data_IF_657945615980
#
_entry.id   IF_657945615980
#
_cell.length_a   1.000
_cell.length_b   1.000
_cell.length_c   1.000
_cell.angle_alpha   90.00
_cell.angle_beta   90.00
_cell.angle_gamma   90.00
#
_symmetry.space_group_name_H-M   'P 1'
#
loop_
_entity.id
_entity.type
_entity.pdbx_description
1 polymer ?
#
# COMPACT_ATOMS: atom_id res chain seq x y z
N UNK A 1 -13.01 23.71 3.69
CA UNK A 1 -11.80 23.58 4.77
C UNK A 1 -10.52 24.20 4.68
N UNK A 2 -9.65 24.81 4.89
CA UNK A 2 -8.69 25.86 4.79
C UNK A 2 -7.43 24.66 4.31
N UNK A 3 -7.56 23.61 3.19
CA UNK A 3 -6.61 23.04 2.85
C UNK A 3 -5.93 23.58 2.10
N UNK A 4 -4.85 23.73 2.33
CA UNK A 4 -3.66 23.75 1.19
C UNK A 4 -3.29 22.79 0.59
N UNK A 5 -3.44 22.52 -1.05
CA UNK A 5 -3.08 21.54 -2.12
C UNK A 5 -1.88 21.15 -2.23
N UNK A 6 -2.07 19.80 -2.16
CA UNK A 6 -0.41 19.27 -3.53
C UNK A 6 -0.53 18.21 -4.27
N UNK A 7 0.29 17.78 -5.12
CA UNK A 7 0.08 16.66 -6.16
C UNK A 7 0.59 15.75 -5.48
N UNK A 8 0.21 14.60 -5.70
CA UNK A 8 0.45 13.42 -5.11
C UNK A 8 0.10 12.43 -6.45
N UNK A 9 1.16 12.07 -7.58
CA UNK A 9 1.07 11.46 -8.99
C UNK A 9 0.08 12.06 -9.29
N UNK A 10 -1.03 11.00 -10.08
CA UNK A 10 -2.05 11.36 -10.60
C UNK A 10 -3.16 12.54 -10.13
N UNK A 11 -3.37 12.27 -8.29
CA UNK A 11 -4.35 13.18 -7.45
C UNK A 11 -3.84 13.87 -7.14
N UNK A 12 -4.41 15.50 -6.56
CA UNK A 12 -4.42 15.95 -5.35
C UNK A 12 -4.90 15.80 -4.04
N UNK A 13 -4.02 15.66 -3.10
CA UNK A 13 -4.35 15.68 -1.40
C UNK A 13 -3.91 17.48 -0.88
N UNK A 14 -4.63 17.11 0.57
CA UNK A 14 -4.23 18.17 1.29
C UNK A 14 -2.95 17.70 1.41
N UNK A 15 -1.75 19.09 1.70
CA UNK A 15 -0.65 18.75 2.60
C UNK A 15 -1.05 19.14 3.60
N UNK A 16 -1.47 20.09 4.29
CA UNK A 16 -2.08 20.03 5.60
C UNK A 16 -3.30 21.19 5.32
N UNK A 17 -3.93 21.45 6.62
CA UNK A 17 -5.41 22.07 7.13
C UNK A 17 -5.01 22.69 8.17
N UNK A 18 -4.02 23.94 7.39
CA UNK A 18 -3.43 24.71 8.73
C UNK A 18 -1.79 24.74 8.69
N UNK A 19 -1.30 24.75 10.50
CA UNK A 19 0.44 24.78 10.73
C UNK A 19 0.58 22.88 11.13
N UNK A 20 1.20 22.43 10.39
CA UNK A 20 1.61 20.89 9.88
C UNK A 20 1.70 20.82 11.47
N UNK A 21 2.82 21.49 12.20
CA UNK A 21 3.18 21.02 13.54
C UNK A 21 2.07 21.19 14.50
N UNK A 22 0.87 21.62 14.37
CA UNK A 22 -0.38 21.53 15.16
C UNK A 22 -1.33 20.09 14.53
N UNK A 23 -1.30 19.95 13.76
CA UNK A 23 -1.86 18.86 12.82
C UNK A 23 -1.04 17.36 13.61
N UNK A 24 0.42 17.84 13.85
CA UNK A 24 1.24 16.49 14.90
C UNK A 24 1.02 16.19 15.71
N UNK A 25 0.60 18.09 16.90
CA UNK A 25 0.43 17.33 18.12
C UNK A 25 -1.16 17.01 18.09
N UNK A 26 -1.71 17.41 17.50
CA UNK A 26 -3.26 16.63 17.62
C UNK A 26 -2.78 15.02 17.26
N UNK A 27 -2.64 14.73 16.64
CA UNK A 27 -1.60 13.37 16.20
C UNK A 27 -1.48 12.35 17.70
N UNK A 28 -0.45 13.09 18.28
CA UNK A 28 0.07 12.75 19.15
C UNK A 28 -0.44 13.06 20.58
N UNK A 29 -1.17 13.85 20.70
CA UNK A 29 -2.47 14.10 22.25
C UNK A 29 -3.75 13.83 21.79
N UNK A 30 -4.22 13.45 20.66
CA UNK A 30 -5.78 13.62 20.42
C UNK A 30 -5.55 12.57 19.18
N UNK A 31 -6.20 12.75 18.43
CA UNK A 31 -6.81 11.85 17.07
C UNK A 31 -6.53 12.89 15.70
N UNK A 32 -5.59 12.72 15.02
CA UNK A 32 -5.89 12.85 14.00
C UNK A 32 -6.32 12.17 12.27
N UNK A 33 -6.79 12.76 11.83
CA UNK A 33 -7.77 12.23 10.23
C UNK A 33 -7.16 12.66 8.98
N UNK A 34 -6.37 11.10 8.24
CA UNK A 34 -6.15 11.87 7.25
C UNK A 34 -6.67 10.71 6.45
N UNK A 35 -6.64 11.78 5.17
CA UNK A 35 -7.18 10.82 4.26
C UNK A 35 -6.28 10.21 2.64
N UNK A 36 -6.03 8.85 2.52
CA UNK A 36 -5.30 8.63 1.89
C UNK A 36 -5.88 7.65 0.87
N UNK A 37 -7.25 8.10 0.68
CA UNK A 37 -7.96 7.50 -0.40
C UNK A 37 -7.08 7.20 -2.01
N UNK A 38 -5.60 7.62 -2.04
CA UNK A 38 -5.39 8.16 -3.07
C UNK A 38 -4.05 6.98 -3.40
N UNK A 39 -4.13 6.64 -2.09
CA UNK A 39 -3.01 5.00 -2.40
C UNK A 39 -3.25 3.87 -3.36
N UNK A 40 -2.78 3.33 -4.22
CA UNK A 40 -3.18 2.55 -4.93
C UNK A 40 -3.62 1.01 -3.87
N UNK A 41 -4.30 0.24 -4.71
CA UNK A 41 -5.16 -0.89 -4.33
C UNK A 41 -5.56 -1.99 -5.14
N UNK A 42 -4.75 -3.25 -4.94
CA UNK A 42 -5.12 -4.07 -5.81
C UNK A 42 -5.76 -5.41 -5.24
N UNK A 43 -6.80 -5.99 -5.50
CA UNK A 43 -7.42 -7.42 -4.99
C UNK A 43 -6.98 -8.26 -5.93
N UNK A 44 -6.06 -9.06 -4.72
CA UNK A 44 -5.63 -10.38 -5.64
C UNK A 44 -6.22 -11.37 -5.16
N UNK A 45 -7.16 -12.30 -6.29
CA UNK A 45 -7.60 -13.66 -6.01
C UNK A 45 -6.84 -14.69 -6.55
N UNK A 46 -6.93 -16.22 -6.44
CA UNK A 46 -7.01 -17.86 -6.10
C UNK A 46 -5.88 -18.45 -5.54
N UNK A 47 -6.03 -19.56 -6.00
CA UNK A 47 -5.43 -20.67 -5.22
C UNK A 47 -3.81 -20.45 -4.69
N UNK A 48 -3.57 -19.92 -5.50
CA UNK A 48 -1.85 -19.38 -5.93
C UNK A 48 -1.70 -18.08 -5.70
N UNK A 49 -2.22 -17.13 -5.36
CA UNK A 49 -2.07 -15.74 -4.60
C UNK A 49 -1.42 -15.81 -3.63
N UNK A 50 -0.99 -16.60 -2.48
CA UNK A 50 -0.48 -16.27 -1.31
C UNK A 50 1.38 -16.67 -2.02
N UNK A 51 1.54 -17.79 -3.25
CA UNK A 51 2.55 -17.84 -3.37
C UNK A 51 3.00 -16.93 -4.80
N UNK A 52 2.60 -16.75 -5.07
CA UNK A 52 2.49 -15.25 -6.36
C UNK A 52 3.33 -13.92 -5.19
N UNK A 53 2.65 -13.94 -4.56
CA UNK A 53 2.98 -12.74 -3.33
C UNK A 53 4.33 -13.15 -2.77
N UNK A 54 4.68 -14.52 -2.65
CA UNK A 54 6.35 -14.98 -1.76
C UNK A 54 7.41 -14.94 -2.96
N UNK A 55 6.45 -14.38 -4.52
CA UNK A 55 7.93 -14.55 -5.43
C UNK A 55 8.05 -13.16 -5.82
N UNK A 56 6.95 -12.13 -5.31
CA UNK A 56 7.29 -10.64 -5.58
C UNK A 56 7.41 -9.63 -4.58
N UNK A 57 7.17 -10.46 -3.31
CA UNK A 57 7.88 -9.58 -2.36
C UNK A 57 8.53 -10.68 -1.23
N UNK A 58 9.09 -9.73 -0.54
CA UNK A 58 10.59 -9.97 0.62
C UNK A 58 10.08 -11.26 1.93
N UNK A 59 8.86 -10.92 1.57
CA UNK A 59 8.17 -11.88 3.20
C UNK A 59 7.57 -12.80 2.62
N UNK A 60 7.41 -13.70 3.23
CA UNK A 60 5.94 -15.29 3.07
C UNK A 60 4.41 -15.24 3.75
N UNK A 61 3.94 -14.45 2.30
CA UNK A 61 2.55 -13.85 2.33
C UNK A 61 1.42 -15.31 2.16
N UNK A 62 1.92 -16.57 2.00
CA UNK A 62 1.06 -18.03 1.94
C UNK A 62 0.61 -17.89 3.39
N UNK A 63 2.03 -18.07 4.21
CA UNK A 63 1.94 -18.45 5.53
C UNK A 63 0.98 -16.86 6.31
N UNK A 64 0.65 -15.84 5.57
CA UNK A 64 -0.18 -15.25 6.15
C UNK A 64 -1.33 -15.34 6.69
N UNK A 65 -1.80 -15.31 8.19
CA UNK A 65 -3.23 -16.29 8.40
C UNK A 65 -4.34 -15.18 7.84
N UNK A 66 -5.35 -15.42 8.03
CA UNK A 66 -6.69 -14.77 7.11
C UNK A 66 -6.87 -13.51 8.04
N UNK A 67 -7.60 -12.85 7.74
CA UNK A 67 -7.62 -11.52 9.33
C UNK A 67 -6.45 -10.77 9.10
N UNK A 68 -4.88 -11.08 8.76
CA UNK A 68 -4.24 -10.54 9.52
C UNK A 68 -3.62 -9.73 8.02
N UNK A 69 -2.81 -8.68 8.36
CA UNK A 69 -2.17 -7.57 7.49
C UNK A 69 -0.08 -7.77 7.60
N UNK A 70 0.41 -7.56 6.74
CA UNK A 70 1.88 -7.63 7.18
C UNK A 70 2.24 -6.54 5.99
N UNK A 71 3.62 -5.47 6.16
CA UNK A 71 3.94 -4.46 5.38
C UNK A 71 4.84 -5.57 4.36
N UNK A 72 4.67 -4.96 3.16
CA UNK A 72 5.29 -5.63 1.89
C UNK A 72 6.47 -4.41 1.36
N UNK A 73 7.40 -4.75 0.70
CA UNK A 73 8.48 -4.63 0.38
C UNK A 73 9.05 -5.00 -1.22
N UNK A 74 8.49 -4.71 -2.20
CA UNK A 74 8.68 -5.06 -3.22
C UNK A 74 10.04 -5.55 -4.52
N UNK A 75 10.84 -5.63 -4.72
CA UNK A 75 12.35 -5.53 -5.44
C UNK A 75 12.48 -6.10 -6.87
N UNK A 76 12.99 -5.74 -7.63
CA UNK A 76 13.64 -6.45 -8.80
C UNK A 76 14.31 -7.76 -8.62
N UNK A 77 14.40 -8.61 -9.75
CA UNK A 77 15.72 -9.48 -9.33
C UNK A 77 16.92 -9.08 -9.26
N UNK A 78 17.66 -7.72 -8.82
CA UNK A 78 18.70 -7.18 -8.74
C UNK A 78 18.77 -6.80 -7.09
N UNK A 79 17.41 -6.52 -6.69
CA UNK A 79 17.29 -5.99 -5.33
C UNK A 79 16.93 -4.60 -5.21
N UNK A 80 16.71 -3.97 -6.14
CA UNK A 80 15.98 -2.83 -6.40
C UNK A 80 14.82 -2.08 -6.15
N UNK A 81 14.33 -1.48 -4.55
CA UNK A 81 13.20 -1.44 -4.60
C UNK A 81 12.45 -1.01 -5.85
N UNK A 82 11.04 -1.83 -5.60
CA UNK A 82 10.17 -1.29 -6.72
C UNK A 82 8.85 -0.05 -6.13
N UNK A 83 8.24 -0.74 -4.97
CA UNK A 83 7.53 -0.28 -4.49
C UNK A 83 7.42 -0.90 -2.65
N UNK A 84 6.87 -0.14 -1.54
CA UNK A 84 6.26 -0.66 -0.48
C UNK A 84 4.74 -0.79 -0.66
N UNK A 85 4.24 -1.02 0.82
CA UNK A 85 2.74 -0.92 1.17
C UNK A 85 2.14 -2.25 2.47
N UNK A 86 1.28 -2.80 2.40
CA UNK A 86 0.71 -3.63 2.94
C UNK A 86 -0.06 -4.82 2.58
N UNK A 87 -0.19 -5.92 2.39
CA UNK A 87 -0.86 -6.87 1.90
C UNK A 87 -1.93 -7.35 3.21
N UNK A 88 -3.14 -7.72 3.16
CA UNK A 88 -3.62 -7.97 4.33
C UNK A 88 -4.62 -9.53 3.62
N UNK A 89 -4.43 -10.85 4.16
CA UNK A 89 -5.27 -11.57 3.92
C UNK A 89 -6.68 -11.63 3.99
N UNK A 90 -7.76 -11.28 3.55
CA UNK A 90 -9.02 -11.19 3.73
C UNK A 90 -10.13 -12.55 3.24
N UNK A 91 -9.01 -13.09 2.63
CA UNK A 91 -9.83 -15.02 3.09
C UNK A 91 -8.90 -15.80 2.34
N UNK A 92 -9.14 -16.85 2.06
CA UNK A 92 -8.13 -18.24 1.83
C UNK A 92 -7.15 -17.90 0.79
N UNK A 93 -7.83 -17.15 -0.12
CA UNK A 93 -7.36 -17.04 -1.72
C UNK A 93 -7.67 -15.39 -1.82
N UNK A 94 -7.93 -14.50 -1.20
CA UNK A 94 -7.89 -12.87 -1.19
C UNK A 94 -7.08 -12.48 -0.67
N UNK A 95 -6.43 -11.50 -1.08
CA UNK A 95 -5.48 -10.46 -0.56
C UNK A 95 -5.59 -9.00 -1.11
N UNK A 96 -5.97 -8.21 -0.30
CA UNK A 96 -5.45 -6.82 -0.32
C UNK A 96 -4.48 -6.65 -0.50
N UNK A 97 -3.69 -5.81 -1.13
CA UNK A 97 -2.82 -4.97 -1.73
C UNK A 97 -2.86 -3.38 -1.91
N UNK A 98 -1.91 -3.06 -1.05
CA UNK A 98 -1.99 -1.57 -1.28
C UNK A 98 -0.20 -0.92 -1.54
N UNK A 99 -0.70 0.05 -2.47
CA UNK A 99 0.89 0.49 -2.94
C UNK A 99 0.69 1.91 -2.72
N UNK A 100 2.27 2.37 -2.78
CA UNK A 100 1.99 3.75 -3.00
C UNK A 100 1.40 4.36 -4.03
N UNK A 101 0.82 5.38 -4.27
CA UNK A 101 -0.36 6.61 -5.42
C UNK A 101 -0.04 6.39 -5.99
N UNK A 102 0.95 6.38 -6.53
CA UNK A 102 1.39 6.30 -8.50
C UNK A 102 2.18 4.69 -8.73
N UNK A 103 2.77 3.81 -7.72
CA UNK A 103 2.80 2.72 -7.74
C UNK A 103 1.96 1.61 -8.33
N UNK A 104 0.83 2.03 -8.27
CA UNK A 104 -0.16 0.92 -8.59
C UNK A 104 0.26 0.27 -9.80
N UNK A 105 0.16 1.15 -11.12
CA UNK A 105 0.40 0.59 -12.29
C UNK A 105 1.46 -0.74 -12.98
N UNK A 106 2.33 0.32 -11.99
CA UNK A 106 3.86 -0.89 -12.06
C UNK A 106 4.04 -2.17 -11.14
N UNK A 107 3.45 -1.57 -10.08
CA UNK A 107 3.15 -3.01 -8.67
C UNK A 107 2.07 -4.37 -9.62
N UNK A 108 1.29 -3.64 -10.57
CA UNK A 108 -0.09 -4.34 -11.15
C UNK A 108 0.92 -5.67 -12.43
N UNK A 109 1.48 -4.53 -13.50
CA UNK A 109 2.91 -4.98 -14.17
C UNK A 109 3.50 -6.23 -13.76
N UNK A 110 4.14 -5.88 -12.78
CA UNK A 110 5.34 -6.62 -12.18
C UNK A 110 4.52 -7.93 -11.55
N UNK A 111 3.05 -7.78 -11.19
CA UNK A 111 2.60 -9.33 -10.78
C UNK A 111 2.29 -9.99 -12.05
N UNK A 112 1.46 -9.33 -12.74
CA UNK A 112 1.48 -9.33 -14.40
C UNK A 112 2.53 -10.59 -15.22
N UNK A 113 3.50 -10.48 -14.74
CA UNK A 113 5.29 -10.71 -15.19
C UNK A 113 5.25 -12.19 -14.71
N UNK A 114 4.98 -12.59 -13.23
CA UNK A 114 4.79 -13.65 -12.78
C UNK A 114 3.97 -14.55 -12.54
N UNK A 115 2.68 -14.29 -13.80
CA UNK A 115 1.75 -14.97 -14.14
C UNK A 115 1.61 -15.47 -15.73
#
# INVERSE_FOLDING_TARGET
>A
SGAVWMDAGAWRRPRAYGDPAEECRAVRERVGIIDVSTLGKLDLQGRDAGRLLDKVYTHRFAALPVGRVRYALACDDSGIVLDDGTVARLAPERFFVTTTTSGVGQMESWLRWWT
#
